data_IF_176582278773
#
_entry.id   IF_176582278773
#
_cell.length_a   1.000
_cell.length_b   1.000
_cell.length_c   1.000
_cell.angle_alpha   90.00
_cell.angle_beta   90.00
_cell.angle_gamma   90.00
#
_symmetry.space_group_name_H-M   'P 1'
#
loop_
_entity.id
_entity.type
_entity.pdbx_description
1 polymer ?
#
# COMPACT_ATOMS: atom_id res chain seq x y z
N UNK A 1 12.42 6.70 6.41
CA UNK A 1 12.36 7.75 7.62
C UNK A 1 13.06 8.32 8.28
N UNK A 2 14.32 7.01 8.93
CA UNK A 2 15.35 7.48 9.74
C UNK A 2 16.13 8.15 8.88
N UNK A 3 16.66 7.34 6.97
CA UNK A 3 17.30 8.22 6.77
C UNK A 3 17.06 9.93 6.20
N UNK A 4 15.70 10.05 5.89
CA UNK A 4 15.36 11.51 5.90
C UNK A 4 14.98 12.25 6.26
N UNK A 5 14.85 12.15 7.93
CA UNK A 5 14.36 12.72 9.29
C UNK A 5 14.99 12.17 10.25
N UNK A 6 15.83 11.60 10.24
CA UNK A 6 16.90 10.81 11.30
C UNK A 6 16.01 10.39 12.53
N UNK A 7 16.64 10.26 13.77
CA UNK A 7 15.88 9.68 14.84
C UNK A 7 14.56 10.50 15.78
N UNK A 8 14.41 11.71 15.79
CA UNK A 8 13.75 12.15 16.03
C UNK A 8 12.50 12.01 15.22
N UNK A 9 12.59 11.99 13.80
CA UNK A 9 11.30 11.72 12.95
C UNK A 9 11.35 10.36 13.26
N UNK A 10 12.01 9.45 12.75
CA UNK A 10 11.90 7.86 13.60
C UNK A 10 10.77 7.90 14.45
N UNK A 11 11.33 8.48 15.40
CA UNK A 11 10.60 8.48 16.82
C UNK A 11 9.14 8.59 16.80
N UNK A 12 9.13 9.71 16.74
CA UNK A 12 7.87 10.63 16.81
C UNK A 12 6.83 9.78 15.78
N UNK A 13 7.20 9.11 14.33
CA UNK A 13 6.45 8.13 13.51
C UNK A 13 6.16 6.94 14.18
N UNK A 14 6.84 5.73 15.33
CA UNK A 14 6.84 5.28 15.46
C UNK A 14 5.92 4.99 16.81
N UNK A 15 4.87 6.45 17.25
CA UNK A 15 4.33 6.97 18.02
C UNK A 15 2.59 6.42 17.75
N UNK A 16 3.12 7.33 16.21
CA UNK A 16 1.92 6.69 15.80
C UNK A 16 1.17 5.44 14.63
N UNK A 17 2.41 5.07 14.49
CA UNK A 17 2.55 3.50 14.25
C UNK A 17 1.76 2.55 16.13
N UNK A 18 0.66 2.84 16.64
CA UNK A 18 0.37 2.13 17.95
C UNK A 18 1.05 0.47 18.05
N UNK A 19 1.82 0.46 19.22
CA UNK A 19 2.59 -0.74 19.52
C UNK A 19 3.64 -1.16 18.70
N UNK A 20 5.07 -0.98 19.39
CA UNK A 20 6.03 -1.43 19.32
C UNK A 20 6.55 -2.04 17.92
N UNK A 21 7.72 -1.93 16.94
CA UNK A 21 8.54 -2.86 16.10
C UNK A 21 7.34 -3.37 14.36
N UNK A 22 7.87 -2.80 13.65
CA UNK A 22 7.81 -2.90 12.33
C UNK A 22 6.93 -1.92 11.74
N UNK A 23 7.36 -1.19 10.34
CA UNK A 23 6.90 -0.78 9.06
C UNK A 23 5.63 -1.47 8.56
N UNK A 24 5.81 -2.86 9.32
CA UNK A 24 4.28 -4.14 8.91
C UNK A 24 3.16 -3.73 9.18
N UNK A 25 3.04 -2.86 10.20
CA UNK A 25 1.97 -2.54 11.38
C UNK A 25 1.39 -1.66 9.55
N UNK A 26 1.84 -0.45 9.34
CA UNK A 26 1.30 0.44 8.85
C UNK A 26 0.64 -0.32 7.16
N UNK A 27 1.61 -1.05 6.78
CA UNK A 27 0.98 -1.52 5.31
C UNK A 27 0.11 -2.53 5.88
N UNK A 28 -1.61 -2.15 5.53
CA UNK A 28 -2.29 -2.74 5.99
C UNK A 28 -2.60 -4.00 4.61
N UNK A 29 -2.49 -3.81 3.49
CA UNK A 29 -2.57 -4.41 2.27
C UNK A 29 -1.53 -4.30 1.03
N UNK A 30 -0.97 -4.89 0.76
CA UNK A 30 0.04 -5.40 -0.87
C UNK A 30 -0.40 -6.39 -1.15
N UNK A 31 -1.12 -5.95 -2.99
CA UNK A 31 -0.87 -6.48 -4.13
C UNK A 31 -0.12 -6.93 -5.04
N UNK A 32 0.81 -7.72 -4.82
CA UNK A 32 1.91 -7.94 -5.87
C UNK A 32 1.55 -7.96 -7.07
N UNK A 33 0.37 -7.92 -7.73
CA UNK A 33 0.01 -8.11 -9.21
C UNK A 33 -0.56 -6.74 -9.78
N UNK A 34 -1.12 -6.22 -8.85
CA UNK A 34 -1.06 -4.56 -9.61
C UNK A 34 -0.30 -3.78 -9.01
N UNK A 35 0.86 -3.86 -7.85
CA UNK A 35 1.93 -3.24 -7.15
C UNK A 35 0.92 -2.07 -6.63
N UNK A 36 0.04 -2.43 -5.96
CA UNK A 36 -1.09 -1.28 -5.43
C UNK A 36 -0.99 -2.24 -3.85
N UNK A 37 -0.21 -0.72 -2.56
CA UNK A 37 -0.31 -0.76 -1.20
C UNK A 37 -1.14 0.18 -0.72
N UNK A 38 -1.85 -0.03 0.88
CA UNK A 38 -2.51 0.66 1.49
C UNK A 38 -1.40 0.41 2.66
N UNK A 39 -1.25 2.41 3.08
CA UNK A 39 -0.73 2.23 4.25
C UNK A 39 -1.82 3.36 5.37
N UNK A 40 -1.37 3.01 6.49
CA UNK A 40 -2.13 3.55 7.49
C UNK A 40 -1.41 4.67 8.25
N UNK A 41 -1.57 5.65 8.28
CA UNK A 41 -1.12 6.79 9.56
C UNK A 41 -1.63 7.38 9.86
N UNK A 42 -0.96 8.06 11.36
CA UNK A 42 -2.05 8.95 12.10
C UNK A 42 -2.37 10.34 11.65
N UNK A 43 -3.19 10.83 11.82
CA UNK A 43 -3.57 12.90 11.09
C UNK A 43 -2.71 13.41 11.91
N UNK A 44 -1.55 12.93 12.24
CA UNK A 44 -0.67 14.20 12.87
C UNK A 44 0.65 13.90 12.28
N UNK A 45 0.97 12.51 11.44
CA UNK A 45 2.07 11.95 11.00
C UNK A 45 2.02 11.32 9.56
N UNK A 46 0.89 11.79 9.08
CA UNK A 46 0.93 10.88 7.57
C UNK A 46 1.56 11.74 6.48
N UNK A 47 1.45 12.68 6.94
CA UNK A 47 2.80 14.51 5.96
C UNK A 47 3.83 13.77 6.06
N UNK A 48 4.34 13.36 7.09
CA UNK A 48 6.22 12.79 7.24
C UNK A 48 6.43 11.40 6.84
N UNK A 49 4.79 10.51 6.65
CA UNK A 49 5.13 9.48 6.20
C UNK A 49 5.07 9.49 4.61
N UNK A 50 4.03 10.36 4.06
CA UNK A 50 4.17 10.78 2.81
C UNK A 50 5.41 11.56 2.43
N UNK A 51 5.78 12.03 2.44
CA UNK A 51 7.13 12.92 2.01
C UNK A 51 8.19 11.37 1.92
N UNK A 52 8.35 10.80 3.19
CA UNK A 52 9.29 9.77 2.79
C UNK A 52 9.31 8.45 2.24
N UNK A 53 7.54 8.44 1.96
CA UNK A 53 7.75 7.34 0.89
C UNK A 53 8.22 8.01 -0.73
N UNK A 54 7.63 9.67 -1.11
CA UNK A 54 8.33 10.27 -1.90
C UNK A 54 9.54 10.73 -2.36
N UNK A 55 10.00 10.28 -1.54
CA UNK A 55 11.77 10.11 -1.40
C UNK A 55 12.44 8.59 -1.79
N UNK A 56 11.58 7.50 -1.47
CA UNK A 56 12.19 6.04 -2.01
C UNK A 56 12.38 6.04 -3.37
N UNK A 57 13.56 6.22 -3.45
CA UNK A 57 14.11 5.83 -5.43
C UNK A 57 14.14 4.25 -5.43
N UNK A 58 14.36 3.38 -4.37
CA UNK A 58 14.69 1.76 -4.70
C UNK A 58 14.61 0.95 -3.45
N UNK A 59 13.84 0.09 -3.97
CA UNK A 59 13.52 -1.72 -2.58
C UNK A 59 14.39 -2.46 -3.48
N UNK A 60 15.14 -2.88 -2.57
CA UNK A 60 15.62 -4.47 -2.93
C UNK A 60 16.32 -4.34 -4.52
N UNK A 61 17.10 -3.36 -4.26
CA UNK A 61 17.78 -2.89 -5.96
C UNK A 61 17.21 -2.44 -6.96
N UNK A 62 15.78 -2.70 -7.04
CA UNK A 62 14.53 -2.32 -7.86
C UNK A 62 14.38 -0.58 -7.29
N UNK A 63 14.64 0.09 -9.06
CA UNK A 63 13.77 1.53 -8.96
C UNK A 63 12.44 1.69 -8.67
N UNK A 64 11.87 2.21 -7.63
CA UNK A 64 10.20 2.24 -7.63
C UNK A 64 10.20 3.60 -7.54
N UNK A 65 8.82 4.28 -8.01
CA UNK A 65 8.30 5.45 -7.90
C UNK A 65 6.75 5.20 -6.98
N UNK A 66 6.50 6.16 -6.15
CA UNK A 66 5.09 5.62 -5.36
C UNK A 66 4.48 6.92 -5.89
N UNK A 67 2.92 6.46 -6.85
CA UNK A 67 2.48 7.26 -6.77
C UNK A 67 1.03 7.23 -5.84
N UNK A 68 0.35 8.36 -5.45
CA UNK A 68 -0.52 8.94 -4.01
C UNK A 68 -1.85 8.43 -4.82
N UNK A 69 -2.45 7.06 -4.72
CA UNK A 69 -4.06 7.41 -5.09
C UNK A 69 -5.26 7.77 -4.80
N UNK A 70 -5.27 7.94 -3.11
CA UNK A 70 -6.32 8.24 -2.54
C UNK A 70 -5.83 8.44 -1.02
N UNK A 71 -5.65 9.55 -0.38
CA UNK A 71 -5.78 10.39 0.92
C UNK A 71 -7.29 9.86 1.62
N UNK A 72 -7.69 8.99 2.51
CA UNK A 72 -8.97 9.13 3.24
C UNK A 72 -9.03 9.27 4.52
N UNK A 73 -9.59 9.46 5.23
CA UNK A 73 -9.38 9.68 7.10
C UNK A 73 -10.45 8.22 7.21
N UNK A 74 -11.28 7.47 6.07
CA UNK A 74 -12.05 6.85 6.12
C UNK A 74 -11.72 5.69 5.42
N UNK A 75 -11.81 4.31 6.49
CA UNK A 75 -11.40 2.92 5.98
C UNK A 75 -12.22 2.61 4.75
N UNK A 76 -13.46 2.83 4.92
CA UNK A 76 -14.79 2.35 4.47
C UNK A 76 -14.22 3.18 2.53
N UNK A 77 -14.29 4.36 2.69
CA UNK A 77 -13.62 5.21 1.50
C UNK A 77 -12.47 4.37 0.45
N UNK A 78 -11.25 4.23 1.54
CA UNK A 78 -10.37 4.07 0.87
C UNK A 78 -10.39 2.16 0.58
N UNK A 79 -11.42 1.59 1.14
CA UNK A 79 -11.66 0.05 0.57
C UNK A 79 -12.18 0.21 -0.63
N UNK A 80 -13.62 1.34 -0.83
CA UNK A 80 -13.83 1.41 -2.21
C UNK A 80 -13.08 1.58 -3.01
N UNK A 81 -12.24 2.63 -2.93
CA UNK A 81 -11.51 2.95 -3.60
C UNK A 81 -10.04 2.16 -4.21
N UNK A 82 -9.66 1.01 -3.08
CA UNK A 82 -8.74 0.92 -3.37
C UNK A 82 -9.29 -0.71 -4.58
N UNK A 83 -10.26 -1.26 -4.08
CA UNK A 83 -11.25 -2.61 -4.54
C UNK A 83 -11.21 -1.76 -6.03
N UNK A 84 -12.05 -0.76 -6.58
CA UNK A 84 -12.34 -0.21 -7.49
C UNK A 84 -10.72 -0.07 -8.35
N UNK A 85 -10.10 0.40 -7.83
CA UNK A 85 -8.35 0.70 -8.71
C UNK A 85 -7.98 -0.54 -8.77
N UNK A 86 -7.81 -1.97 -8.12
CA UNK A 86 -7.74 -3.33 -8.11
C UNK A 86 -7.90 -3.74 -9.38
N UNK A 87 -9.76 -3.42 -9.38
CA UNK A 87 -10.20 -4.55 -10.46
C UNK A 87 -9.46 -3.61 -11.61
N UNK A 88 -9.59 -2.50 -12.08
CA UNK A 88 -8.90 -1.68 -13.16
C UNK A 88 -7.95 -2.22 -13.45
N UNK A 89 -6.62 -1.52 -12.55
CA UNK A 89 -5.74 -2.19 -12.57
C UNK A 89 -5.45 -3.93 -13.48
N UNK A 90 -5.65 -5.16 -12.70
CA UNK A 90 -5.97 -6.02 -13.01
C UNK A 90 -6.49 -6.31 -14.36
N UNK A 91 -7.96 -5.53 -14.57
CA UNK A 91 -8.24 -5.82 -16.03
C UNK A 91 -7.63 -5.42 -17.51
N UNK A 92 -6.90 -4.12 -17.12
CA UNK A 92 -5.79 -3.67 -18.10
C UNK A 92 -4.31 -4.87 -17.60
N UNK A 93 -4.06 -5.05 -16.70
CA UNK A 93 -3.32 -6.54 -16.94
C UNK A 93 -3.69 -7.43 -17.53
N UNK A 94 -4.85 -7.86 -17.59
CA UNK A 94 -5.21 -9.02 -18.27
C UNK A 94 -4.97 -8.82 -19.91
N UNK A 95 -5.40 -7.83 -20.53
CA UNK A 95 -5.33 -7.02 -21.66
C UNK A 95 -4.36 -7.00 -21.88
N UNK A 96 -2.97 -6.47 -21.28
CA UNK A 96 -1.48 -6.33 -21.77
C UNK A 96 -1.16 -8.04 -21.52
N UNK A 97 -1.11 -9.37 -20.65
CA UNK A 97 -0.44 -10.22 -20.77
C UNK A 97 -1.57 -11.69 -21.37
N UNK A 98 -2.64 -11.03 -22.16
CA UNK A 98 -3.03 -11.92 -23.04
C UNK A 98 -3.87 -12.91 -22.90
N UNK A 99 -4.16 -13.98 -23.66
CA UNK A 99 -5.07 -15.34 -22.82
C UNK A 99 -4.07 -16.45 -22.01
N UNK A 100 -3.02 -15.86 -21.89
CA UNK A 100 -2.09 -17.00 -21.27
C UNK A 100 -2.08 -16.36 -19.05
N UNK A 101 -3.16 -16.00 -19.15
CA UNK A 101 -3.42 -16.02 -17.45
C UNK A 101 -3.90 -17.10 -17.03
N UNK A 102 -2.69 -17.99 -16.01
CA UNK A 102 -2.86 -19.27 -15.62
C UNK A 102 -4.03 -18.81 -14.19
N UNK A 103 -4.63 -20.29 -14.46
CA UNK A 103 -5.80 -19.74 -13.23
C UNK A 103 -5.38 -19.37 -11.95
N UNK A 104 -3.90 -19.83 -11.50
CA UNK A 104 -3.57 -19.65 -10.23
C UNK A 104 -3.26 -17.87 -9.76
N UNK A 105 -3.24 -17.93 -10.89
CA UNK A 105 -2.64 -15.86 -11.11
C UNK A 105 -4.54 -15.32 -10.81
N UNK A 106 -5.20 -16.02 -11.14
CA UNK A 106 -6.94 -15.46 -10.90
C UNK A 106 -7.04 -15.81 -9.56
N UNK A 107 -7.07 -16.84 -8.52
CA UNK A 107 -7.46 -17.23 -8.06
C UNK A 107 -6.37 -16.49 -6.83
N UNK A 108 -5.77 -16.03 -6.96
CA UNK A 108 -4.64 -15.11 -5.94
C UNK A 108 -4.92 -13.47 -6.32
N UNK A 109 -5.60 -12.81 -7.41
CA UNK A 109 -6.33 -11.91 -7.06
C UNK A 109 -7.36 -12.20 -6.50
N UNK A 110 -8.47 -13.37 -6.46
CA UNK A 110 -9.14 -13.15 -5.48
C UNK A 110 -9.22 -13.02 -4.44
N UNK A 111 -8.20 -13.95 -3.92
CA UNK A 111 -7.87 -13.87 -2.59
C UNK A 111 -6.98 -12.63 -1.89
N UNK A 112 -6.45 -11.41 -3.27
CA UNK A 112 -6.34 -10.39 -2.74
C UNK A 112 -7.36 -9.49 -2.55
N UNK A 113 -8.76 -9.49 -3.39
CA UNK A 113 -9.86 -8.60 -3.71
C UNK A 113 -10.58 -9.34 -1.93
N UNK A 114 -10.06 -10.52 -1.70
CA UNK A 114 -11.17 -10.73 -0.35
C UNK A 114 -10.37 -10.24 0.92
N UNK A 115 -9.00 -10.31 0.64
CA UNK A 115 -7.99 -9.72 1.73
C UNK A 115 -8.90 -7.70 1.49
N UNK A 116 -9.37 -7.31 0.83
CA UNK A 116 -9.51 -6.15 0.85
C UNK A 116 -10.29 -5.79 1.64
N UNK A 117 -11.80 -6.66 1.35
CA UNK A 117 -13.25 -6.63 2.24
C UNK A 117 -13.19 -6.94 3.81
N UNK A 118 -12.22 -7.85 4.13
CA UNK A 118 -12.05 -8.01 5.85
C UNK A 118 -11.19 -7.49 6.01
N UNK A 119 -10.28 -6.11 5.94
CA UNK A 119 -9.23 -4.89 6.13
C UNK A 119 -10.25 -4.40 7.54
N UNK A 120 -10.38 -4.90 8.17
CA UNK A 120 -10.89 -3.78 9.65
C UNK A 120 -9.83 -3.98 10.29
N UNK A 121 -10.05 -2.50 11.21
CA UNK A 121 -8.77 -2.38 12.16
C UNK A 121 -7.80 -1.63 11.89
#
# INVERSE_FOLDING_TARGET
>A
ILVNFGECGLASSLGSFQDSFLISYAVKYVNPITKLCVIRASRDEYQKIWSSISMVRSIGNCPVLFNLLDLSGSIKACKTATLKCDELKFEQYKLMVGACLSADVTQHMQNCLEKIRILEH
#
